data_IF_106505380364
#
_entry.id   IF_106505380364
#
_cell.length_a   1.000
_cell.length_b   1.000
_cell.length_c   1.000
_cell.angle_alpha   90.00
_cell.angle_beta   90.00
_cell.angle_gamma   90.00
#
_symmetry.space_group_name_H-M   'P 1'
#
loop_
_entity.id
_entity.type
_entity.pdbx_description
1 polymer ?
#
# COMPACT_ATOMS: atom_id res chain seq x y z
N UNK A 1 -73.25 44.51 -11.72
CA UNK A 1 -72.43 45.07 -10.46
C UNK A 1 -71.22 43.99 -9.55
N UNK A 2 -70.01 44.46 -10.03
CA UNK A 2 -69.11 43.81 -9.37
C UNK A 2 -69.12 43.28 -8.17
N UNK A 3 -68.57 42.03 -7.23
CA UNK A 3 -67.81 42.43 -6.37
C UNK A 3 -66.33 40.88 -6.53
N UNK A 4 -65.24 41.62 -6.90
CA UNK A 4 -64.04 41.14 -7.01
C UNK A 4 -63.91 40.45 -5.20
N UNK A 5 -63.37 39.52 -4.83
CA UNK A 5 -62.36 39.93 -3.96
C UNK A 5 -61.17 39.03 -3.79
N UNK A 6 -60.57 39.74 -3.50
CA UNK A 6 -58.89 39.78 -3.74
C UNK A 6 -57.99 39.25 -2.35
N UNK A 7 -58.11 37.81 -2.42
CA UNK A 7 -57.34 37.35 -0.76
C UNK A 7 -55.34 37.44 -1.35
N UNK A 8 -55.40 38.57 -0.45
CA UNK A 8 -53.80 38.62 -0.57
C UNK A 8 -53.39 37.13 0.23
N UNK A 9 -52.28 36.36 -0.39
CA UNK A 9 -51.55 35.54 0.26
C UNK A 9 -50.10 36.39 0.75
N UNK A 10 -49.62 36.78 1.83
CA UNK A 10 -48.48 36.80 2.51
C UNK A 10 -47.82 35.74 2.36
N UNK A 11 -46.29 36.15 1.24
CA UNK A 11 -45.44 35.05 0.98
C UNK A 11 -44.37 35.24 2.09
N UNK A 12 -44.29 34.09 3.08
CA UNK A 12 -43.31 34.00 3.89
C UNK A 12 -41.79 33.43 3.80
N UNK A 13 -40.71 34.70 3.12
CA UNK A 13 -39.41 33.44 2.71
C UNK A 13 -38.99 33.42 4.22
N UNK A 14 -38.34 32.24 4.14
CA UNK A 14 -38.16 31.38 5.03
C UNK A 14 -36.68 31.54 5.23
N UNK A 15 -35.49 32.54 5.18
CA UNK A 15 -33.82 32.27 4.92
C UNK A 15 -33.43 30.74 5.83
N UNK A 16 -33.15 29.90 5.67
CA UNK A 16 -32.60 29.37 6.29
C UNK A 16 -30.95 29.79 5.95
N UNK A 17 -30.73 30.02 7.28
CA UNK A 17 -28.82 30.73 7.26
C UNK A 17 -27.73 29.04 7.56
N UNK A 18 -27.61 28.22 6.54
CA UNK A 18 -26.34 27.50 6.80
C UNK A 18 -25.18 28.06 7.20
N UNK A 19 -25.15 27.63 8.38
CA UNK A 19 -23.20 28.21 8.75
C UNK A 19 -23.16 26.76 8.09
N UNK A 20 -22.03 27.09 7.64
CA UNK A 20 -21.07 25.96 6.98
C UNK A 20 -19.96 26.55 7.90
N UNK A 21 -19.71 25.89 8.67
CA UNK A 21 -18.12 25.81 9.33
C UNK A 21 -17.46 25.09 8.80
N UNK A 22 -16.04 25.57 9.18
CA UNK A 22 -15.15 25.26 8.36
C UNK A 22 -15.10 23.94 8.24
N UNK A 23 -14.96 23.36 7.28
CA UNK A 23 -14.63 21.32 7.87
C UNK A 23 -13.04 21.53 8.12
N UNK A 24 -12.11 21.01 9.18
CA UNK A 24 -11.10 21.37 9.62
C UNK A 24 -11.28 19.67 9.75
N UNK A 25 -10.91 18.79 9.01
CA UNK A 25 -10.69 17.67 8.78
C UNK A 25 -9.79 16.60 7.65
N UNK A 26 -8.78 17.66 7.13
CA UNK A 26 -8.11 16.74 6.18
C UNK A 26 -6.83 15.69 7.25
N UNK A 27 -7.18 14.15 6.28
CA UNK A 27 -7.05 13.56 7.38
C UNK A 27 -5.12 13.65 7.38
N UNK A 28 -4.10 12.91 8.00
CA UNK A 28 -3.37 13.17 7.83
C UNK A 28 -3.14 11.97 6.91
N UNK A 29 -2.83 12.50 5.56
CA UNK A 29 -2.60 11.85 4.27
C UNK A 29 -1.36 11.11 4.46
N UNK A 30 -1.39 9.76 4.78
CA UNK A 30 0.33 9.26 4.56
C UNK A 30 1.50 10.32 3.78
N UNK A 31 1.99 10.44 4.28
CA UNK A 31 3.13 11.31 3.03
C UNK A 31 3.65 10.12 2.96
N UNK A 32 3.82 8.92 2.40
CA UNK A 32 4.56 7.77 1.97
C UNK A 32 3.46 7.26 1.16
N UNK A 33 2.57 7.60 0.94
CA UNK A 33 1.44 6.40 0.00
C UNK A 33 1.54 6.82 -1.63
N UNK A 34 2.34 7.47 -2.29
CA UNK A 34 3.10 7.12 -2.89
C UNK A 34 4.27 6.02 -3.23
N UNK A 35 4.41 5.49 -2.42
CA UNK A 35 5.12 4.32 -1.94
C UNK A 35 4.29 3.30 -1.81
N UNK A 36 4.12 1.70 -2.96
CA UNK A 36 3.44 0.90 -3.22
C UNK A 36 3.27 0.71 -1.81
N UNK A 37 2.20 -0.03 -1.70
CA UNK A 37 1.63 -1.09 -0.58
C UNK A 37 2.45 -2.36 -0.65
N UNK A 38 3.02 -2.59 0.44
CA UNK A 38 3.47 -4.41 0.78
C UNK A 38 2.58 -5.17 0.48
N UNK A 39 2.96 -6.19 0.82
CA UNK A 39 2.36 -7.72 0.70
C UNK A 39 1.63 -7.78 2.02
N UNK A 40 2.18 -7.74 3.02
CA UNK A 40 1.87 -8.14 4.78
C UNK A 40 0.11 -6.49 4.48
N UNK A 41 0.74 -5.61 4.02
CA UNK A 41 -0.55 -4.75 3.76
C UNK A 41 -1.56 -4.97 2.68
N UNK A 42 -1.39 -5.83 1.78
CA UNK A 42 -1.94 -6.24 1.18
C UNK A 42 -3.11 -7.59 1.72
N UNK A 43 -2.28 -8.16 2.32
CA UNK A 43 -2.96 -9.53 3.03
C UNK A 43 -4.17 -8.60 4.08
N UNK A 44 -3.62 -7.65 4.87
CA UNK A 44 -4.59 -7.27 5.96
C UNK A 44 -5.63 -6.57 5.63
N UNK A 45 -5.29 -5.67 4.29
CA UNK A 45 -6.55 -5.78 3.40
C UNK A 45 -7.59 -6.60 3.18
N UNK A 46 -7.09 -7.31 2.75
CA UNK A 46 -8.19 -8.86 1.94
C UNK A 46 -8.54 -9.29 3.20
N UNK A 47 -7.67 -9.31 4.67
CA UNK A 47 -8.78 -10.32 5.61
C UNK A 47 -9.53 -9.29 6.23
N UNK A 48 -9.54 -8.15 6.24
CA UNK A 48 -10.40 -7.02 6.79
C UNK A 48 -11.71 -7.52 6.12
N UNK A 49 -11.92 -7.20 5.17
CA UNK A 49 -12.81 -7.26 3.55
C UNK A 49 -13.10 -8.77 3.80
N UNK A 50 -12.86 -9.76 4.35
CA UNK A 50 -13.28 -11.29 4.54
C UNK A 50 -11.79 -12.20 3.82
N UNK A 51 -11.20 -12.96 4.35
CA UNK A 51 -9.79 -13.62 3.67
C UNK A 51 -10.96 -15.32 3.42
N UNK A 52 -11.18 -15.56 2.18
CA UNK A 52 -11.68 -16.65 1.72
C UNK A 52 -11.61 -17.91 2.48
N UNK A 53 -11.89 -18.97 3.06
CA UNK A 53 -11.41 -20.01 3.58
C UNK A 53 -10.00 -21.16 3.09
N UNK A 54 -11.00 -21.30 1.43
CA UNK A 54 -9.54 -22.22 0.63
C UNK A 54 -8.27 -20.94 0.94
N UNK A 55 -8.24 -19.83 0.53
CA UNK A 55 -6.93 -19.14 0.53
C UNK A 55 -6.34 -19.16 2.06
N UNK A 56 -7.49 -19.52 3.42
CA UNK A 56 -6.32 -19.01 4.76
C UNK A 56 -5.76 -20.48 5.07
N UNK A 57 -6.81 -21.58 4.32
CA UNK A 57 -6.16 -22.74 4.31
C UNK A 57 -5.30 -23.00 3.45
N UNK A 58 -4.95 -22.38 2.27
CA UNK A 58 -3.38 -22.69 1.42
C UNK A 58 -2.84 -21.83 2.13
N UNK A 59 -2.78 -20.33 2.56
CA UNK A 59 -1.67 -19.74 3.42
C UNK A 59 -0.79 -20.11 4.71
N UNK A 60 -2.23 -21.03 5.38
CA UNK A 60 -1.76 -21.85 6.69
C UNK A 60 -0.66 -23.21 6.40
N UNK A 61 -1.07 -23.66 5.71
CA UNK A 61 -0.89 -25.23 4.81
C UNK A 61 0.56 -25.51 3.70
N UNK A 62 0.61 -24.37 3.22
CA UNK A 62 1.28 -24.39 1.76
C UNK A 62 2.42 -23.67 1.71
N UNK A 63 3.62 -24.03 1.36
CA UNK A 63 4.60 -23.15 0.83
C UNK A 63 4.67 -23.01 -0.58
N UNK A 64 5.04 -22.32 -1.23
CA UNK A 64 5.34 -21.93 -2.66
C UNK A 64 6.64 -20.93 -3.46
N UNK A 65 6.82 -20.63 -4.67
CA UNK A 65 7.27 -19.79 -5.05
C UNK A 65 6.07 -19.45 -5.33
N UNK A 66 6.77 -17.94 -5.96
CA UNK A 66 5.87 -16.62 -6.58
C UNK A 66 5.04 -16.90 -7.57
N UNK A 67 5.13 -17.65 -8.34
CA UNK A 67 4.29 -18.26 -9.50
C UNK A 67 3.26 -18.91 -8.95
N UNK A 68 3.59 -19.91 -8.12
CA UNK A 68 2.62 -20.60 -7.48
C UNK A 68 1.39 -19.68 -6.60
N UNK A 69 1.99 -19.38 -6.31
CA UNK A 69 1.62 -18.11 -5.22
C UNK A 69 0.03 -16.99 -5.92
N UNK A 70 0.64 -16.83 -6.92
CA UNK A 70 0.35 -15.95 -8.22
C UNK A 70 -0.96 -16.23 -8.69
N UNK A 71 -0.88 -17.93 -8.81
CA UNK A 71 -2.02 -18.97 -9.60
C UNK A 71 -2.51 -18.66 -8.87
N UNK A 72 -2.53 -19.54 -7.52
CA UNK A 72 -3.37 -19.70 -6.09
C UNK A 72 -4.53 -18.57 -5.74
N UNK A 73 -3.71 -17.09 -6.21
CA UNK A 73 -4.09 -15.55 -5.69
C UNK A 73 -5.43 -15.35 -7.15
N UNK A 74 -4.90 -15.69 -8.13
CA UNK A 74 -5.73 -15.54 -9.83
C UNK A 74 -7.34 -16.20 -9.57
N UNK A 75 -6.60 -17.49 -9.30
CA UNK A 75 -7.90 -18.61 -8.89
C UNK A 75 -9.16 -18.54 -7.92
N UNK A 76 -8.41 -17.13 -6.40
CA UNK A 76 -9.29 -17.13 -5.66
C UNK A 76 -9.94 -15.67 -6.31
N UNK A 77 -9.51 -14.74 -6.98
CA UNK A 77 -9.91 -13.41 -7.23
C UNK A 77 -11.61 -13.70 -7.45
N UNK A 78 -11.98 -14.19 -8.04
CA UNK A 78 -13.49 -14.82 -8.64
C UNK A 78 -14.40 -14.73 -7.09
N UNK A 79 -13.73 -14.98 -6.46
CA UNK A 79 -14.34 -15.51 -4.78
C UNK A 79 -14.14 -14.22 -3.84
N UNK A 80 -13.43 -13.06 -3.66
CA UNK A 80 -13.14 -11.81 -3.01
C UNK A 80 -13.30 -10.84 -3.95
N UNK A 81 -13.88 -9.93 -3.18
CA UNK A 81 -13.98 -8.28 -3.84
C UNK A 81 -12.70 -7.83 -3.28
N UNK A 82 -11.92 -7.85 -2.57
CA UNK A 82 -10.94 -7.32 -1.99
C UNK A 82 -9.72 -8.26 -2.99
N UNK A 83 -9.65 -9.28 -3.15
CA UNK A 83 -8.39 -9.69 -3.61
C UNK A 83 -8.84 -9.88 -5.70
N UNK A 84 -10.08 -9.27 -5.93
CA UNK A 84 -10.69 -9.34 -7.34
C UNK A 84 -10.03 -7.79 -7.42
N UNK A 85 -10.02 -6.60 -7.17
CA UNK A 85 -9.92 -5.23 -6.76
C UNK A 85 -8.12 -5.20 -7.07
N UNK A 86 -7.62 -6.40 -6.79
CA UNK A 86 -5.77 -6.06 -7.05
C UNK A 86 -5.68 -5.87 -8.41
N UNK A 87 -4.68 -5.41 -8.89
CA UNK A 87 -4.27 -4.97 -10.45
C UNK A 87 -3.00 -6.15 -10.25
N UNK A 88 -2.77 -6.62 -11.37
CA UNK A 88 -1.16 -7.71 -11.70
C UNK A 88 -0.08 -7.43 -10.65
N UNK A 89 0.21 -6.02 -10.78
CA UNK A 89 1.11 -5.49 -9.55
C UNK A 89 0.86 -5.83 -8.30
N UNK A 90 -0.10 -5.62 -7.87
CA UNK A 90 -0.20 -5.87 -6.22
C UNK A 90 -0.44 -7.00 -6.21
N UNK A 91 -0.79 -7.95 -6.74
CA UNK A 91 -1.12 -9.77 -6.93
C UNK A 91 0.38 -10.35 -7.13
N UNK A 92 1.01 -9.39 -8.11
CA UNK A 92 2.95 -10.31 -8.08
C UNK A 92 3.24 -9.93 -6.37
N UNK A 93 3.27 -8.45 -5.62
CA UNK A 93 4.09 -8.14 -4.93
C UNK A 93 2.85 -8.74 -3.48
N UNK A 94 2.11 -8.66 -3.72
CA UNK A 94 1.47 -10.13 -2.73
C UNK A 94 1.67 -11.54 -2.71
N UNK A 95 1.85 -11.91 -4.64
CA UNK A 95 2.52 -13.54 -4.01
C UNK A 95 3.91 -13.74 -3.90
N UNK A 96 4.69 -12.70 -3.81
CA UNK A 96 6.27 -12.25 -3.90
C UNK A 96 6.47 -12.54 -2.24
N UNK A 97 5.42 -11.72 -1.43
CA UNK A 97 5.06 -11.80 0.48
C UNK A 97 4.96 -13.30 0.74
N UNK A 98 3.93 -13.69 0.11
CA UNK A 98 3.18 -15.20 0.62
C UNK A 98 4.73 -16.07 0.10
N UNK A 99 5.31 -15.94 -0.78
CA UNK A 99 6.22 -17.19 -1.36
C UNK A 99 7.56 -17.03 -0.01
N UNK A 100 7.74 -15.79 0.75
CA UNK A 100 8.18 -15.60 1.64
C UNK A 100 8.46 -15.86 3.00
N UNK A 101 7.17 -16.02 3.39
CA UNK A 101 6.39 -16.21 4.67
C UNK A 101 5.82 -17.01 5.02
N UNK A 102 4.96 -17.17 3.74
CA UNK A 102 4.28 -18.64 3.89
C UNK A 102 4.84 -20.52 3.93
N UNK A 103 4.53 -21.29 5.13
CA UNK A 103 2.94 -21.50 5.60
C UNK A 103 3.08 -20.15 7.07
N UNK A 104 2.19 -19.71 7.09
CA UNK A 104 1.92 -18.23 8.46
C UNK A 104 0.08 -18.51 8.73
N UNK A 105 0.73 -18.37 10.11
CA UNK A 105 -1.06 -18.45 10.52
C UNK A 105 -1.96 -17.51 9.81
N UNK A 106 -3.15 -17.23 8.89
CA UNK A 106 -3.67 -16.30 8.43
C UNK A 106 -4.53 -15.20 9.60
N UNK A 107 -4.61 -15.57 10.22
CA UNK A 107 -5.23 -14.86 11.68
C UNK A 107 -4.57 -14.12 12.44
N UNK A 108 -2.94 -14.94 12.41
CA UNK A 108 -1.76 -14.58 13.64
C UNK A 108 -1.33 -12.63 13.01
N UNK A 109 -0.53 -12.81 13.65
CA UNK A 109 0.79 -11.25 13.38
C UNK A 109 1.53 -11.92 12.35
N UNK A 110 1.49 -10.83 11.13
CA UNK A 110 2.04 -10.88 9.91
C UNK A 110 3.57 -10.54 10.00
N UNK A 111 4.43 -11.54 9.61
CA UNK A 111 5.63 -10.75 9.13
C UNK A 111 6.08 -9.54 9.09
N UNK A 112 6.61 -8.15 8.95
CA UNK A 112 6.73 -7.04 8.20
C UNK A 112 7.29 -7.65 6.50
N UNK A 113 6.67 -6.94 5.56
CA UNK A 113 7.05 -7.30 4.35
C UNK A 113 8.21 -5.81 3.63
N UNK A 114 8.44 -6.04 2.54
CA UNK A 114 9.53 -5.00 2.00
C UNK A 114 8.80 -3.29 2.17
N UNK A 115 7.66 -3.12 2.49
CA UNK A 115 7.48 -1.11 2.41
C UNK A 115 7.68 -1.27 3.44
N UNK A 116 7.59 -2.23 5.20
CA UNK A 116 8.03 -1.78 6.39
C UNK A 116 9.03 -1.76 6.62
N UNK A 117 10.04 -2.40 5.94
CA UNK A 117 11.60 -2.24 5.88
C UNK A 117 12.10 -1.58 5.28
N UNK A 118 11.34 -0.75 3.90
CA UNK A 118 11.81 0.06 3.33
C UNK A 118 11.74 1.66 4.24
N UNK A 119 10.38 1.71 4.52
CA UNK A 119 10.24 3.21 5.07
C UNK A 119 10.98 2.45 7.41
N UNK A 120 11.27 1.81 7.45
CA UNK A 120 11.52 1.58 8.62
C UNK A 120 13.36 1.66 8.57
N UNK A 121 14.25 0.97 8.19
CA UNK A 121 15.38 0.64 7.48
C UNK A 121 16.02 1.66 6.50
N UNK A 122 15.32 1.77 5.17
CA UNK A 122 16.00 2.83 4.42
C UNK A 122 16.19 4.12 4.63
N UNK A 123 14.62 4.68 5.11
CA UNK A 123 14.45 5.80 5.35
C UNK A 123 15.25 6.31 6.71
N UNK A 124 15.90 5.75 7.65
CA UNK A 124 16.58 5.66 8.88
C UNK A 124 17.70 6.69 8.50
N UNK A 125 18.74 6.23 7.61
CA UNK A 125 19.95 7.18 7.58
C UNK A 125 19.79 8.07 6.50
N UNK A 126 19.01 8.60 5.78
CA UNK A 126 18.82 9.01 4.56
C UNK A 126 17.25 9.29 4.24
N UNK A 127 17.01 9.93 3.39
CA UNK A 127 15.68 9.91 2.25
C UNK A 127 14.87 8.85 1.78
N UNK A 128 13.67 8.38 1.65
CA UNK A 128 13.44 7.14 1.35
C UNK A 128 13.59 7.29 -0.02
N UNK A 129 13.51 8.68 -0.77
CA UNK A 129 13.92 8.75 -2.60
C UNK A 129 14.72 8.43 -3.12
N UNK A 130 16.11 8.56 -1.95
CA UNK A 130 17.13 8.00 -2.99
C UNK A 130 17.08 6.04 -3.00
N UNK A 131 16.38 5.69 -2.21
CA UNK A 131 16.16 4.16 -2.71
C UNK A 131 14.78 3.76 -3.16
N UNK A 132 13.66 4.64 -3.36
CA UNK A 132 13.08 4.30 -4.35
C UNK A 132 12.60 4.84 -5.63
N UNK A 133 13.54 5.57 -6.08
CA UNK A 133 13.34 6.16 -7.25
C UNK A 133 14.75 5.17 -8.42
N UNK A 134 15.63 4.12 -7.66
CA UNK A 134 16.62 3.44 -8.22
C UNK A 134 15.67 1.85 -8.92
N UNK A 135 15.92 2.10 -9.99
CA UNK A 135 15.84 0.82 -10.64
C UNK A 135 16.92 -0.02 -10.64
N UNK A 136 16.63 -1.27 -10.05
CA UNK A 136 18.07 -2.27 -9.82
C UNK A 136 17.19 -3.76 -9.86
N UNK A 137 18.32 -4.44 -10.27
CA UNK A 137 18.27 -5.90 -10.49
C UNK A 137 18.27 -6.00 -9.07
N UNK A 138 17.76 -7.49 -8.41
CA UNK A 138 17.73 -8.30 -7.53
C UNK A 138 19.25 -8.37 -6.67
N UNK A 139 20.13 -8.56 -7.59
CA UNK A 139 21.45 -8.75 -6.95
C UNK A 139 21.98 -7.31 -6.56
N UNK A 140 21.78 -6.40 -7.63
CA UNK A 140 22.21 -5.14 -7.10
C UNK A 140 21.61 -4.56 -6.20
N UNK A 141 20.44 -4.65 -5.52
CA UNK A 141 19.96 -4.54 -4.37
C UNK A 141 20.55 -5.45 -2.98
N UNK A 142 20.40 -6.77 -2.95
CA UNK A 142 21.80 -6.95 -2.35
C UNK A 142 22.68 -7.16 -1.93
N UNK A 143 23.37 -6.52 -3.63
CA UNK A 143 24.53 -6.08 -2.66
C UNK A 143 24.74 -4.86 -2.07
N UNK A 144 23.72 -4.02 -2.75
CA UNK A 144 23.52 -3.06 -1.64
C UNK A 144 23.56 -2.43 -0.15
N UNK A 145 22.49 -3.37 -0.03
CA UNK A 145 22.20 -4.79 1.82
C UNK A 145 23.56 -4.41 2.37
N UNK A 146 23.94 -5.34 1.34
CA UNK A 146 25.25 -6.38 2.13
C UNK A 146 26.43 -5.46 2.11
N UNK A 147 26.60 -4.30 1.71
CA UNK A 147 27.55 -3.41 1.61
C UNK A 147 28.25 -2.94 2.67
N UNK A 148 29.70 -2.21 3.28
CA UNK A 148 30.36 -2.22 4.60
C UNK A 148 29.22 -1.16 4.99
N UNK A 149 28.58 0.19 4.76
CA UNK A 149 27.74 0.87 5.16
C UNK A 149 26.47 0.75 5.76
N UNK A 150 25.94 -0.25 5.03
CA UNK A 150 24.93 -1.16 5.79
C UNK A 150 24.68 -2.53 5.92
N UNK A 151 25.66 -2.93 6.45
CA UNK A 151 25.71 -4.75 6.74
C UNK A 151 25.55 -4.39 8.66
N UNK A 152 25.53 -3.19 9.59
CA UNK A 152 24.73 -3.05 10.29
C UNK A 152 23.71 -2.84 11.07
N UNK A 153 22.64 -2.10 9.45
CA UNK A 153 21.18 -2.80 9.38
C UNK A 153 20.35 -3.92 10.09
N UNK A 154 19.67 -3.82 11.18
CA UNK A 154 19.74 -5.32 11.60
C UNK A 154 18.48 -5.95 10.85
N UNK A 155 18.84 -6.96 10.31
CA UNK A 155 18.17 -7.57 9.23
C UNK A 155 18.38 -8.98 9.50
N UNK A 156 17.84 -10.16 9.15
CA UNK A 156 18.17 -11.40 8.88
C UNK A 156 18.34 -11.78 7.42
N UNK A 157 18.76 -12.65 6.61
CA UNK A 157 19.13 -12.97 5.60
C UNK A 157 17.69 -13.27 4.69
N UNK A 158 16.89 -13.87 5.47
CA UNK A 158 15.17 -14.17 4.89
C UNK A 158 14.80 -12.22 4.92
N UNK A 159 14.92 -11.36 5.19
CA UNK A 159 14.47 -10.05 5.91
C UNK A 159 15.26 -9.03 4.10
N UNK A 160 16.53 -9.62 3.85
CA UNK A 160 17.25 -8.77 2.80
C UNK A 160 16.93 -9.59 1.59
N UNK A 161 16.22 -10.74 1.72
CA UNK A 161 15.98 -10.92 0.64
C UNK A 161 14.79 -10.96 0.09
N UNK A 162 13.62 -10.94 0.87
CA UNK A 162 12.26 -10.12 1.02
C UNK A 162 12.34 -8.42 1.04
N UNK A 163 13.15 -7.69 1.31
CA UNK A 163 12.92 -6.38 0.73
C UNK A 163 13.55 -6.36 -0.56
N UNK A 164 14.84 -6.83 -1.09
CA UNK A 164 15.40 -7.26 -2.35
C UNK A 164 14.37 -7.22 -3.23
N UNK A 165 13.26 -8.33 -2.72
CA UNK A 165 12.15 -8.73 -3.99
C UNK A 165 10.89 -7.99 -4.38
N UNK A 166 10.83 -7.52 -2.60
CA UNK A 166 9.87 -6.13 -2.94
C UNK A 166 10.59 -4.66 -3.87
N UNK A 167 11.35 -4.53 -3.58
CA UNK A 167 12.75 -3.36 -4.48
C UNK A 167 12.37 -3.35 -5.95
N UNK A 168 12.24 -4.63 -6.20
CA UNK A 168 12.85 -5.23 -7.51
C UNK A 168 10.99 -4.80 -8.08
N UNK A 169 9.97 -4.61 -7.52
CA UNK A 169 8.64 -5.01 -8.14
C UNK A 169 8.17 -3.54 -7.91
N UNK A 170 8.83 -2.78 -6.74
CA UNK A 170 8.15 -1.66 -6.36
C UNK A 170 8.40 -0.26 -6.21
N UNK A 171 10.32 -0.60 -6.38
CA UNK A 171 11.23 0.70 -6.51
C UNK A 171 11.30 1.35 -8.16
N UNK A 172 12.05 2.28 -8.92
CA UNK A 172 11.97 2.53 -9.69
C UNK A 172 10.99 3.76 -10.48
N UNK A 173 10.28 4.00 -8.62
CA UNK A 173 9.31 4.96 -9.04
C UNK A 173 9.76 6.84 -9.64
N UNK A 174 9.25 7.53 -10.85
CA UNK A 174 9.68 8.52 -11.52
C UNK A 174 9.80 9.35 -10.15
N UNK A 175 10.75 10.25 -10.39
CA UNK A 175 10.80 11.45 -9.26
C UNK A 175 9.67 12.35 -9.12
N UNK A 176 9.08 12.60 -10.31
CA UNK A 176 8.18 13.42 -10.72
C UNK A 176 6.58 12.95 -9.49
N UNK A 177 6.43 11.76 -9.24
CA UNK A 177 5.85 10.76 -9.28
C UNK A 177 5.97 11.52 -6.95
N UNK A 178 7.10 11.59 -6.69
CA UNK A 178 7.57 11.71 -5.26
C UNK A 178 7.06 12.93 -4.64
N UNK A 179 6.27 13.27 -3.74
CA UNK A 179 6.10 14.38 -2.92
C UNK A 179 7.48 15.51 -3.12
N UNK A 180 7.19 16.36 -3.82
CA UNK A 180 8.26 17.46 -3.75
C UNK A 180 8.65 18.04 -2.36
N UNK A 181 8.32 17.87 -1.28
CA UNK A 181 8.73 17.96 0.49
C UNK A 181 10.00 16.78 0.35
N UNK A 182 10.00 15.61 -0.27
CA UNK A 182 10.70 14.51 -0.26
C UNK A 182 11.62 14.16 -1.28
N UNK A 183 11.78 15.16 -2.33
CA UNK A 183 12.53 14.66 -3.01
C UNK A 183 14.25 15.13 -3.21
N UNK A 184 14.21 15.31 -1.78
CA UNK A 184 15.97 15.84 -1.14
C UNK A 184 16.37 17.00 -2.23
N UNK A 185 16.63 17.76 -1.40
CA UNK A 185 18.01 19.21 -1.32
C UNK A 185 18.01 19.63 -2.87
N UNK A 186 16.80 19.76 -3.49
CA UNK A 186 17.35 20.51 -4.68
C UNK A 186 17.66 20.02 -5.84
N UNK A 187 17.48 18.41 -6.19
CA UNK A 187 17.22 17.95 -7.46
C UNK A 187 16.16 18.44 -8.37
N UNK A 188 16.70 19.56 -9.03
CA UNK A 188 15.74 19.82 -10.07
C UNK A 188 17.10 19.58 -11.55
N UNK A 189 16.45 18.88 -11.99
CA UNK A 189 16.85 18.54 -13.52
C UNK A 189 16.63 19.60 -14.76
#
# INVERSE_FOLDING_TARGET
MKRLIVLSIAMSALFFFSVLGPANGQGDDDIFDFIPAGGRTLLETIREEGLQPDLAASIAESGGDPATWRATLDAAKSGSLALGALDDWQTDTLAHYLAANAPLDPGGELPRDGRDMALELCQSCHIITVVITQDRTREAWLRTQNSPSHVEVKTTAAEREALADYLVINAGIPIDLVPPALRAGGASY
#
